data_IF_184974391047
#
_entry.id   IF_184974391047
#
_cell.length_a   1.000
_cell.length_b   1.000
_cell.length_c   1.000
_cell.angle_alpha   90.00
_cell.angle_beta   90.00
_cell.angle_gamma   90.00
#
_symmetry.space_group_name_H-M   'P 1'
#
loop_
_entity.id
_entity.type
_entity.pdbx_description
1 polymer ?
#
# COMPACT_ATOMS: atom_id res chain seq x y z
N UNK A 1 28.05 29.14 4.03
CA UNK A 1 28.17 27.21 3.70
C UNK A 1 29.25 26.66 4.47
N UNK A 2 29.49 25.75 4.68
CA UNK A 2 30.17 24.52 5.30
C UNK A 2 29.72 23.36 4.66
N UNK A 3 30.65 22.46 4.01
CA UNK A 3 30.01 21.34 3.34
C UNK A 3 31.05 20.12 4.86
N UNK A 4 29.81 19.32 4.81
CA UNK A 4 30.05 18.32 5.48
C UNK A 4 29.80 17.18 5.16
N UNK A 5 30.31 16.10 5.63
CA UNK A 5 30.11 14.59 5.00
C UNK A 5 29.55 14.04 5.93
N UNK A 6 28.27 13.32 5.45
CA UNK A 6 27.19 12.25 6.15
C UNK A 6 27.83 10.75 5.96
N UNK A 7 27.60 10.33 6.73
CA UNK A 7 26.87 8.84 6.92
C UNK A 7 26.40 7.84 7.74
N UNK A 8 25.40 7.32 7.46
CA UNK A 8 24.01 6.24 7.98
C UNK A 8 24.93 5.08 8.96
N UNK A 9 24.67 5.43 9.77
CA UNK A 9 25.01 4.13 10.97
C UNK A 9 23.83 3.29 10.86
N UNK A 10 24.96 1.76 10.18
CA UNK A 10 23.85 0.57 10.32
C UNK A 10 23.21 0.11 8.84
N UNK A 11 23.48 1.21 7.98
CA UNK A 11 23.17 1.12 6.42
C UNK A 11 24.30 1.14 5.75
N UNK A 12 24.42 0.44 4.77
CA UNK A 12 25.27 0.11 3.53
C UNK A 12 25.14 1.51 2.77
N UNK A 13 26.17 2.15 2.65
CA UNK A 13 25.87 3.44 1.37
C UNK A 13 27.36 4.22 1.66
N UNK A 14 27.97 5.04 1.01
CA UNK A 14 29.19 5.55 1.14
C UNK A 14 28.48 6.92 1.77
N UNK A 15 29.75 7.79 2.23
CA UNK A 15 29.75 9.14 2.54
C UNK A 15 29.16 9.85 1.77
N UNK A 16 27.89 11.08 2.45
CA UNK A 16 27.36 12.12 1.36
C UNK A 16 27.56 13.31 1.52
N UNK A 17 27.51 14.02 0.52
CA UNK A 17 28.31 16.07 0.81
C UNK A 17 26.35 16.42 1.01
N UNK A 18 26.60 17.56 2.30
CA UNK A 18 25.78 18.25 2.77
C UNK A 18 26.01 19.44 2.71
N UNK A 19 25.81 20.55 2.34
CA UNK A 19 25.78 22.03 2.14
C UNK A 19 24.73 22.42 3.26
N UNK A 20 25.39 23.41 4.41
CA UNK A 20 24.81 24.05 5.16
C UNK A 20 25.36 25.18 5.78
N UNK A 21 24.37 26.48 6.07
CA UNK A 21 24.61 27.84 6.32
C UNK A 21 25.82 27.35 7.78
N UNK A 22 26.33 28.14 8.46
CA UNK A 22 27.10 27.57 9.62
C UNK A 22 26.20 28.56 10.87
N UNK A 23 25.23 29.64 10.38
CA UNK A 23 24.47 29.86 11.44
C UNK A 23 23.04 29.42 11.19
N UNK A 24 23.47 27.98 10.45
CA UNK A 24 21.85 27.45 10.89
C UNK A 24 21.97 27.00 11.70
N UNK A 25 20.43 25.91 12.29
CA UNK A 25 20.37 24.59 13.74
C UNK A 25 20.94 23.30 12.85
N UNK A 26 21.43 22.61 13.98
CA UNK A 26 21.47 21.47 13.42
C UNK A 26 20.11 20.52 13.21
N UNK A 27 18.80 21.20 13.64
CA UNK A 27 17.20 20.90 13.54
C UNK A 27 17.41 21.26 12.02
N UNK A 28 18.02 22.48 11.08
CA UNK A 28 18.19 22.84 10.10
C UNK A 28 18.93 21.12 9.07
N UNK A 29 20.10 20.87 9.81
CA UNK A 29 21.25 20.37 9.05
C UNK A 29 20.20 19.04 9.08
N UNK A 30 19.26 18.11 10.10
CA UNK A 30 18.20 17.05 9.80
C UNK A 30 18.26 17.55 8.64
N UNK A 31 17.02 18.35 8.64
CA UNK A 31 16.05 18.56 7.13
C UNK A 31 16.51 18.44 6.30
N UNK A 32 18.15 18.82 5.61
CA UNK A 32 18.84 18.82 4.97
C UNK A 32 19.38 17.13 4.75
N UNK A 33 19.84 16.26 5.64
CA UNK A 33 20.26 15.18 5.51
C UNK A 33 19.34 14.75 4.70
N UNK A 34 17.75 14.09 5.61
CA UNK A 34 16.96 13.65 4.45
C UNK A 34 17.10 13.55 2.89
N UNK A 35 16.61 15.05 2.52
CA UNK A 35 16.51 15.46 1.45
C UNK A 35 17.65 15.07 0.46
N UNK A 36 18.84 15.56 1.05
CA UNK A 36 20.20 14.91 0.52
C UNK A 36 20.49 13.34 0.51
N UNK A 37 19.83 12.16 1.34
CA UNK A 37 19.87 11.39 1.63
C UNK A 37 19.79 10.25 0.45
N UNK A 38 19.00 10.76 -0.94
CA UNK A 38 19.05 10.17 -2.16
C UNK A 38 18.43 8.94 -2.02
N UNK A 39 17.54 8.59 -0.78
CA UNK A 39 16.13 7.24 -0.35
C UNK A 39 16.97 6.72 0.54
N UNK A 40 17.97 6.61 1.32
CA UNK A 40 18.63 6.11 2.41
C UNK A 40 18.21 6.29 3.42
N UNK A 41 17.39 7.74 3.81
CA UNK A 41 16.07 7.37 4.93
C UNK A 41 15.01 7.57 4.40
N UNK A 42 14.24 6.73 4.60
CA UNK A 42 12.50 6.35 4.30
C UNK A 42 11.49 7.40 4.32
N UNK A 43 11.04 7.12 3.15
CA UNK A 43 10.19 8.80 3.42
C UNK A 43 9.03 8.78 4.29
N UNK A 44 9.29 7.65 4.79
CA UNK A 44 8.20 7.32 6.18
C UNK A 44 9.01 8.27 7.59
N UNK A 45 10.20 7.94 7.39
CA UNK A 45 10.93 8.78 8.09
C UNK A 45 11.26 9.86 8.61
N UNK A 46 10.73 10.43 9.43
CA UNK A 46 10.49 12.09 10.16
C UNK A 46 11.89 12.40 10.47
N UNK A 47 12.18 13.20 9.41
CA UNK A 47 13.88 13.69 9.53
C UNK A 47 13.68 14.53 11.46
N UNK A 48 12.89 14.64 11.79
CA UNK A 48 12.84 15.57 13.53
C UNK A 48 13.31 14.37 14.29
N UNK A 49 13.25 13.06 14.37
CA UNK A 49 13.85 12.23 14.83
C UNK A 49 14.88 11.45 14.62
N UNK A 50 15.28 11.64 13.59
CA UNK A 50 16.62 11.51 13.24
C UNK A 50 18.09 11.53 14.34
N UNK A 51 19.25 11.22 14.66
CA UNK A 51 19.86 11.46 15.98
C UNK A 51 21.44 11.53 15.02
N UNK A 52 22.09 13.21 15.42
CA UNK A 52 23.17 13.50 14.67
C UNK A 52 24.31 13.34 15.87
N UNK A 53 25.13 13.18 15.36
CA UNK A 53 26.53 13.02 16.29
C UNK A 53 27.85 13.30 15.62
N UNK A 54 28.70 13.50 16.19
CA UNK A 54 29.84 14.24 15.23
C UNK A 54 31.38 12.99 15.31
N UNK A 55 31.64 12.92 14.27
CA UNK A 55 32.35 11.65 13.59
C UNK A 55 33.93 12.19 14.13
N UNK A 56 33.89 12.24 15.22
CA UNK A 56 35.28 12.39 15.90
C UNK A 56 36.15 11.15 16.58
N UNK A 57 37.35 11.30 16.28
CA UNK A 57 37.94 10.19 17.05
C UNK A 57 38.79 10.60 18.09
N UNK A 58 39.22 9.62 18.87
CA UNK A 58 39.67 9.97 20.18
C UNK A 58 40.19 10.76 20.73
N UNK A 59 41.42 11.76 19.66
CA UNK A 59 42.10 12.73 19.42
C UNK A 59 41.76 13.83 19.10
N UNK A 60 40.20 13.83 19.17
CA UNK A 60 39.16 14.95 18.92
C UNK A 60 39.50 15.63 16.95
N UNK A 61 40.09 14.84 16.08
CA UNK A 61 40.13 14.80 15.26
C UNK A 61 39.06 14.36 14.32
N UNK A 62 39.39 14.66 12.88
CA UNK A 62 37.43 14.14 12.24
C UNK A 62 37.58 12.86 11.83
N UNK A 63 36.91 12.29 11.74
CA UNK A 63 37.13 10.48 11.01
C UNK A 63 37.71 10.31 9.53
N UNK A 64 38.97 9.72 9.26
CA UNK A 64 39.50 9.65 8.14
C UNK A 64 38.19 8.42 7.04
N UNK A 65 38.79 8.98 5.38
CA UNK A 65 37.66 7.78 5.25
C UNK A 65 38.30 7.20 4.84
N UNK A 66 39.57 6.66 5.00
CA UNK A 66 40.02 5.60 5.00
C UNK A 66 40.78 4.69 6.42
N UNK A 67 39.91 5.56 7.09
CA UNK A 67 39.66 4.61 8.34
C UNK A 67 39.60 3.52 8.55
N UNK A 68 39.40 2.63 9.18
CA UNK A 68 38.67 0.91 9.15
C UNK A 68 36.82 1.31 9.22
N UNK A 69 36.88 2.32 10.50
CA UNK A 69 36.10 2.31 11.68
C UNK A 69 35.05 2.73 10.24
N UNK A 70 35.64 3.56 9.58
CA UNK A 70 34.79 4.49 8.42
C UNK A 70 34.36 3.43 6.77
N UNK A 71 35.23 2.86 6.91
CA UNK A 71 35.01 1.32 5.56
C UNK A 71 33.99 0.54 6.11
N UNK A 72 34.37 0.29 7.60
CA UNK A 72 33.31 -1.01 7.73
C UNK A 72 31.56 -0.14 8.09
N UNK A 73 31.35 1.25 8.02
CA UNK A 73 29.96 1.85 7.71
C UNK A 73 30.03 2.14 6.40
N UNK A 74 30.55 2.11 5.59
CA UNK A 74 29.60 1.95 4.05
C UNK A 74 29.35 0.52 4.37
N UNK A 75 30.23 -0.39 4.25
CA UNK A 75 29.73 -1.80 4.21
C UNK A 75 28.36 -2.32 5.42
N UNK A 76 28.03 -1.21 5.89
CA UNK A 76 26.48 -1.15 6.84
C UNK A 76 26.98 -1.56 8.28
N UNK A 77 27.88 -2.13 8.11
CA UNK A 77 28.42 -2.68 9.47
C UNK A 77 29.02 -1.15 10.84
N UNK A 78 28.86 -2.03 12.23
CA UNK A 78 28.57 -0.80 13.15
C UNK A 78 29.97 -1.36 13.94
N UNK A 79 31.09 -0.59 13.98
CA UNK A 79 32.27 -0.39 14.12
C UNK A 79 32.27 -0.45 15.52
N UNK A 80 33.11 -0.41 16.56
CA UNK A 80 33.11 -0.55 18.12
C UNK A 80 33.19 0.60 18.57
N UNK A 81 34.26 1.56 17.84
CA UNK A 81 34.43 2.95 17.96
C UNK A 81 33.36 3.94 17.73
N UNK A 82 32.53 3.40 16.37
CA UNK A 82 31.59 4.27 15.95
C UNK A 82 30.22 4.05 16.78
N UNK A 83 29.93 2.95 17.89
CA UNK A 83 29.24 2.31 18.74
C UNK A 83 29.29 3.41 20.14
N UNK A 84 30.60 3.49 20.36
CA UNK A 84 31.32 4.20 21.54
C UNK A 84 30.68 5.85 21.12
N UNK A 85 30.81 6.48 20.07
CA UNK A 85 30.30 7.80 19.65
C UNK A 85 28.70 7.82 19.14
N UNK A 86 28.21 6.93 18.85
CA UNK A 86 26.49 7.35 19.32
C UNK A 86 26.03 7.04 20.59
N UNK A 87 27.04 6.37 21.67
CA UNK A 87 26.14 6.19 23.05
C UNK A 87 26.98 7.32 23.54
N UNK A 88 27.98 8.49 22.92
CA UNK A 88 27.90 9.85 23.59
C UNK A 88 26.60 10.56 23.53
N UNK A 89 27.15 11.96 23.29
CA UNK A 89 26.65 13.30 23.55
C UNK A 89 26.17 13.57 21.95
N UNK A 90 24.78 13.49 21.87
CA UNK A 90 24.40 13.89 20.32
C UNK A 90 23.99 15.37 20.54
N UNK A 91 24.15 16.00 19.24
CA UNK A 91 24.31 17.05 18.20
C UNK A 91 22.63 17.79 19.29
N UNK A 92 22.77 18.93 19.62
CA UNK A 92 21.38 19.54 20.23
C UNK A 92 20.90 20.33 18.85
N UNK A 93 19.81 19.80 18.68
CA UNK A 93 18.76 20.56 17.65
C UNK A 93 18.63 21.91 17.56
N UNK A 94 18.67 22.80 18.69
CA UNK A 94 18.47 24.30 19.14
C UNK A 94 20.27 24.84 18.51
N UNK A 95 20.93 24.17 18.51
CA UNK A 95 22.43 24.98 17.85
C UNK A 95 22.58 25.25 17.05
N UNK A 96 23.46 25.91 16.34
CA UNK A 96 23.73 26.29 15.46
C UNK A 96 25.50 25.38 15.26
N UNK A 97 25.60 25.39 13.26
CA UNK A 97 26.49 24.39 13.36
C UNK A 97 27.82 24.86 13.48
N UNK A 98 28.35 26.50 13.82
CA UNK A 98 28.97 27.38 14.45
C UNK A 98 29.19 26.78 15.92
N UNK A 99 27.65 27.03 16.51
CA UNK A 99 28.30 26.48 18.34
C UNK A 99 28.76 25.40 18.15
N UNK A 100 28.60 24.44 17.25
CA UNK A 100 28.59 22.88 17.83
C UNK A 100 30.11 22.75 17.36
N UNK A 101 30.42 23.01 16.01
CA UNK A 101 32.20 22.84 16.16
C UNK A 101 32.50 23.79 16.79
N UNK A 102 32.43 25.23 17.45
CA UNK A 102 32.95 25.61 18.26
C UNK A 102 32.78 25.17 19.91
N UNK A 103 32.22 24.56 20.44
CA UNK A 103 32.19 23.52 21.42
C UNK A 103 33.06 22.42 21.48
N UNK A 104 33.20 22.00 20.19
CA UNK A 104 34.32 20.36 20.01
C UNK A 104 34.87 20.80 19.54
N UNK A 105 36.16 22.38 19.35
CA UNK A 105 37.11 23.11 19.01
C UNK A 105 37.65 22.49 17.34
N UNK A 106 36.48 21.94 16.87
CA UNK A 106 36.46 21.54 15.33
C UNK A 106 36.01 23.13 14.39
N UNK A 107 37.37 23.84 14.88
CA UNK A 107 37.02 25.09 13.94
C UNK A 107 38.65 25.62 13.26
N UNK A 108 38.56 26.42 12.38
CA UNK A 108 39.63 26.88 11.80
C UNK A 108 40.70 26.88 12.77
N UNK A 109 40.19 27.66 13.53
CA UNK A 109 41.35 28.57 14.70
C UNK A 109 42.04 27.56 14.94
N UNK A 110 41.98 26.16 15.59
CA UNK A 110 42.28 25.02 15.78
C UNK A 110 42.84 23.56 15.04
N UNK A 111 42.98 24.43 13.58
CA UNK A 111 43.18 23.35 12.45
C UNK A 111 42.61 22.19 12.07
N UNK A 112 41.53 22.52 12.75
CA UNK A 112 40.22 21.23 12.86
C UNK A 112 38.70 21.27 11.85
N UNK A 113 39.23 22.66 11.13
CA UNK A 113 37.69 22.72 10.25
C UNK A 113 37.31 21.58 9.13
N UNK A 114 35.94 21.42 9.46
CA UNK A 114 35.46 20.07 8.44
C UNK A 114 36.90 20.45 7.04
N UNK A 115 37.29 19.26 6.18
CA UNK A 115 37.29 19.01 4.96
C UNK A 115 37.27 17.73 4.41
N UNK A 116 37.93 17.74 3.10
CA UNK A 116 37.74 16.73 2.39
C UNK A 116 38.09 15.32 2.53
N UNK A 117 37.92 14.42 2.09
CA UNK A 117 38.43 12.59 2.91
C UNK A 117 37.84 12.60 4.39
N UNK A 118 36.94 12.68 4.75
CA UNK A 118 36.63 12.77 6.43
C UNK A 118 35.57 12.85 6.57
N UNK A 119 34.61 12.11 7.33
CA UNK A 119 33.47 11.58 7.97
C UNK A 119 33.13 12.46 9.19
N UNK A 120 31.73 13.40 8.94
CA UNK A 120 31.85 14.77 9.75
C UNK A 120 30.51 14.26 10.89
N UNK A 121 29.85 13.83 10.31
CA UNK A 121 28.26 13.29 10.71
C UNK A 121 28.02 12.64 11.11
N UNK A 122 27.44 11.43 11.45
CA UNK A 122 27.00 10.18 12.30
C UNK A 122 25.35 10.39 11.76
N UNK A 123 24.75 9.84 11.38
CA UNK A 123 23.06 9.59 10.79
C UNK A 123 22.84 8.27 11.92
N UNK A 124 22.72 8.55 12.79
CA UNK A 124 20.98 7.38 13.52
C UNK A 124 20.23 7.69 12.76
N UNK A 125 19.44 6.83 11.86
CA UNK A 125 17.94 6.98 11.83
C UNK A 125 17.58 5.52 13.06
N UNK A 126 16.94 6.12 14.19
CA UNK A 126 16.21 5.30 15.16
C UNK A 126 15.62 4.20 14.62
N UNK A 127 15.63 3.10 14.91
CA UNK A 127 15.01 2.60 14.24
C UNK A 127 13.64 2.77 14.95
N UNK A 128 12.49 2.53 13.89
CA UNK A 128 11.26 3.35 14.67
C UNK A 128 10.92 2.08 15.26
N UNK A 129 10.22 2.16 16.79
CA UNK A 129 9.45 1.29 17.01
C UNK A 129 8.42 0.95 15.73
N UNK A 130 8.64 -0.02 14.43
CA UNK A 130 7.78 -0.19 13.65
C UNK A 130 6.82 -1.07 14.56
N UNK A 131 5.99 -0.20 14.97
CA UNK A 131 5.04 -0.67 15.63
C UNK A 131 4.91 -2.21 15.06
N UNK A 132 5.15 -3.10 15.97
CA UNK A 132 5.44 -4.33 15.75
C UNK A 132 4.28 -4.59 14.32
N UNK A 133 4.72 -5.01 12.97
CA UNK A 133 3.70 -4.80 11.99
C UNK A 133 2.43 -5.37 12.19
N UNK A 134 1.33 -4.25 12.71
CA UNK A 134 0.73 -4.30 13.75
C UNK A 134 -0.34 -5.25 12.64
N UNK A 135 -0.50 -6.88 13.19
CA UNK A 135 -1.37 -7.42 12.54
C UNK A 135 -2.74 -7.09 13.29
N UNK A 136 -3.71 -7.01 12.30
CA UNK A 136 -4.97 -7.10 13.11
C UNK A 136 -5.83 -8.11 12.63
N UNK A 137 -6.74 -8.63 13.22
CA UNK A 137 -7.40 -9.91 13.25
C UNK A 137 -9.08 -8.71 12.90
N UNK A 138 -9.70 -9.24 12.02
CA UNK A 138 -11.03 -8.80 12.00
C UNK A 138 -12.08 -10.63 12.32
N UNK A 139 -12.53 -10.20 13.03
CA UNK A 139 -13.56 -11.29 13.24
C UNK A 139 -14.88 -11.15 13.50
N UNK A 140 -15.78 -11.98 12.64
CA UNK A 140 -17.54 -11.62 12.89
C UNK A 140 -18.07 -12.90 12.11
N UNK A 141 -19.12 -12.74 12.12
CA UNK A 141 -20.06 -13.76 11.59
C UNK A 141 -21.59 -12.88 10.95
N UNK A 142 -22.01 -13.81 9.59
CA UNK A 142 -22.79 -13.33 9.02
C UNK A 142 -24.23 -14.29 8.92
N UNK A 143 -25.38 -13.52 9.39
CA UNK A 143 -26.50 -14.71 9.42
C UNK A 143 -27.35 -15.00 8.59
N UNK A 144 -28.16 -15.87 8.70
CA UNK A 144 -28.80 -16.63 7.01
C UNK A 144 -28.01 -16.64 5.90
N UNK A 145 -27.01 -16.91 6.13
CA UNK A 145 -25.73 -16.67 4.89
C UNK A 145 -25.87 -18.37 4.63
N UNK A 146 -26.46 -19.26 4.64
CA UNK A 146 -26.36 -20.36 3.77
C UNK A 146 -27.73 -19.90 2.62
N UNK A 147 -28.63 -19.02 3.57
CA UNK A 147 -30.04 -19.04 1.91
C UNK A 147 -29.72 -17.86 1.29
N UNK A 148 -28.75 -17.37 1.24
CA UNK A 148 -28.45 -15.83 0.68
C UNK A 148 -26.79 -16.15 -0.25
N UNK A 149 -27.00 -16.11 -1.66
CA UNK A 149 -26.37 -16.37 -2.50
C UNK A 149 -24.98 -15.14 -2.93
N UNK A 150 -23.78 -15.82 -2.58
CA UNK A 150 -22.95 -14.49 -3.55
C UNK A 150 -22.33 -13.53 -2.10
N UNK A 151 -22.68 -14.29 -0.58
CA UNK A 151 -22.04 -13.72 0.87
C UNK A 151 -20.91 -14.36 1.04
N UNK A 152 -20.70 -15.58 0.87
CA UNK A 152 -19.04 -16.07 0.78
C UNK A 152 -18.52 -15.63 0.11
N UNK A 153 -18.73 -15.62 -1.70
CA UNK A 153 -17.54 -15.17 -2.47
C UNK A 153 -17.64 -13.33 -2.06
N UNK A 154 -18.57 -12.80 -1.85
CA UNK A 154 -18.61 -11.11 -1.46
C UNK A 154 -17.73 -11.23 -0.19
N UNK A 155 -17.53 -12.06 0.42
CA UNK A 155 -16.62 -11.49 1.47
C UNK A 155 -14.83 -11.99 1.05
N UNK A 156 -14.56 -13.63 0.19
CA UNK A 156 -13.31 -13.55 -0.58
C UNK A 156 -13.18 -12.45 -1.37
N UNK A 157 -14.36 -11.52 -2.10
CA UNK A 157 -13.22 -10.63 -2.76
C UNK A 157 -12.70 -9.37 -2.33
N UNK A 158 -13.88 -8.85 -0.91
CA UNK A 158 -13.28 -7.91 -0.04
C UNK A 158 -11.92 -8.61 0.61
N UNK A 159 -11.86 -9.18 1.66
CA UNK A 159 -10.69 -10.20 1.90
C UNK A 159 -9.45 -10.08 0.80
N UNK A 160 -9.58 -10.15 -0.83
CA UNK A 160 -8.79 -10.12 -1.59
C UNK A 160 -7.93 -8.24 -1.71
N UNK A 161 -9.42 -7.99 -1.86
CA UNK A 161 -9.08 -6.47 -2.15
C UNK A 161 -8.33 -5.39 -1.30
N UNK A 162 -8.76 -5.93 0.10
CA UNK A 162 -7.67 -5.60 0.61
C UNK A 162 -6.70 -6.03 1.51
N UNK A 163 -6.18 -7.12 0.47
CA UNK A 163 -4.65 -8.07 1.42
C UNK A 163 -4.73 -8.56 2.28
N UNK A 164 -5.92 -9.28 3.18
CA UNK A 164 -6.46 -10.09 3.75
C UNK A 164 -5.25 -10.78 3.72
N UNK A 165 -4.94 -11.79 4.85
CA UNK A 165 -4.19 -13.04 5.18
C UNK A 165 -5.39 -13.78 6.18
N UNK A 166 -5.00 -15.17 5.89
CA UNK A 166 -5.37 -16.38 6.28
C UNK A 166 -4.85 -15.90 7.75
N UNK A 167 -5.54 -16.61 9.17
CA UNK A 167 -5.47 -17.03 10.37
C UNK A 167 -4.43 -18.22 10.30
N UNK A 168 -3.23 -18.02 11.11
CA UNK A 168 -2.52 -19.53 10.80
C UNK A 168 -3.56 -20.31 12.64
N UNK A 169 -3.96 -19.71 13.52
CA UNK A 169 -4.51 -20.55 13.96
C UNK A 169 -5.79 -21.16 13.85
N UNK A 170 -6.47 -20.73 12.89
CA UNK A 170 -7.50 -21.29 11.61
C UNK A 170 -7.40 -22.32 10.59
N UNK A 171 -6.67 -23.22 10.73
CA UNK A 171 -6.85 -24.51 10.49
C UNK A 171 -7.96 -25.12 10.02
N UNK A 172 -8.63 -26.59 8.87
CA UNK A 172 -8.94 -27.39 9.01
C UNK A 172 -8.52 -28.42 8.35
N UNK A 173 -7.44 -29.23 8.76
CA UNK A 173 -6.79 -30.54 8.51
C UNK A 173 -5.62 -29.41 7.92
N UNK A 174 -5.02 -29.88 6.61
CA UNK A 174 -3.93 -28.91 6.37
C UNK A 174 -4.37 -27.48 5.36
N UNK A 175 -5.85 -27.24 5.25
CA UNK A 175 -6.27 -25.66 4.42
C UNK A 175 -6.20 -24.92 5.79
N UNK A 176 -5.37 -23.96 5.25
CA UNK A 176 -6.26 -22.05 5.80
C UNK A 176 -7.70 -22.14 5.62
N UNK A 177 -8.61 -21.45 6.96
CA UNK A 177 -9.73 -21.19 6.22
C UNK A 177 -10.16 -20.02 7.00
N UNK A 178 -10.22 -19.39 5.99
CA UNK A 178 -10.22 -17.77 6.29
C UNK A 178 -12.49 -17.49 6.60
N UNK A 179 -13.30 -18.30 5.70
CA UNK A 179 -14.06 -18.07 5.91
C UNK A 179 -14.97 -19.62 5.87
N UNK A 180 -16.45 -19.56 7.60
CA UNK A 180 -16.78 -21.09 7.29
C UNK A 180 -17.89 -21.17 7.81
N UNK A 181 -18.66 -22.32 7.44
CA UNK A 181 -20.31 -22.03 8.45
C UNK A 181 -19.98 -22.58 9.54
N UNK A 182 -20.71 -22.15 10.56
CA UNK A 182 -21.54 -22.44 11.78
C UNK A 182 -22.84 -22.70 12.13
N UNK A 183 -23.65 -23.70 11.66
CA UNK A 183 -25.18 -23.62 11.54
C UNK A 183 -25.47 -22.87 10.32
N UNK A 184 -26.28 -21.95 10.33
CA UNK A 184 -26.99 -21.01 9.51
C UNK A 184 -25.83 -19.55 9.51
N UNK A 185 -24.62 -19.83 10.23
CA UNK A 185 -23.46 -18.50 10.00
C UNK A 185 -22.81 -18.52 9.51
N UNK A 186 -22.29 -17.60 8.45
CA UNK A 186 -21.25 -17.59 7.79
C UNK A 186 -19.96 -16.91 9.02
N UNK A 187 -18.99 -17.35 9.11
CA UNK A 187 -18.23 -16.92 10.24
C UNK A 187 -16.64 -16.39 9.69
N UNK A 188 -16.08 -15.67 9.70
CA UNK A 188 -14.99 -15.04 9.27
C UNK A 188 -13.69 -14.86 10.08
N UNK A 189 -12.40 -15.21 9.67
CA UNK A 189 -11.15 -14.33 10.65
C UNK A 189 -10.65 -14.20 9.93
N UNK A 190 -10.01 -12.84 9.02
CA UNK A 190 -9.07 -12.57 8.39
C UNK A 190 -7.93 -11.67 8.87
N UNK A 191 -6.49 -11.61 8.85
CA UNK A 191 -5.83 -10.92 9.24
C UNK A 191 -5.17 -10.26 8.38
N UNK A 192 -5.08 -9.13 8.98
CA UNK A 192 -4.56 -7.84 7.93
C UNK A 192 -3.17 -7.13 8.37
N UNK A 193 -2.16 -6.77 7.71
CA UNK A 193 -1.20 -6.05 8.31
C UNK A 193 -1.24 -4.33 8.31
N UNK A 194 -0.61 -3.76 9.26
CA UNK A 194 -0.67 -2.52 9.14
C UNK A 194 0.39 -1.99 8.13
N UNK A 195 -0.11 -1.79 6.84
CA UNK A 195 0.66 -1.00 5.89
C UNK A 195 0.46 -0.09 5.34
N UNK A 196 0.97 1.40 5.66
CA UNK A 196 1.18 2.13 4.53
C UNK A 196 1.07 1.92 3.18
N UNK A 197 -0.22 1.52 2.92
CA UNK A 197 -0.99 1.32 1.51
C UNK A 197 -0.52 2.84 0.64
N UNK A 198 0.98 2.50 -0.39
CA UNK A 198 0.87 2.99 -1.64
C UNK A 198 0.41 2.45 -2.56
N UNK A 199 -0.76 3.17 -2.88
CA UNK A 199 -1.67 2.91 -3.98
C UNK A 199 -1.10 3.53 -5.06
N UNK A 200 -0.42 2.23 -5.79
CA UNK A 200 0.18 2.14 -7.14
C UNK A 200 -1.38 2.60 -7.84
N UNK A 201 -1.61 3.70 -8.26
CA UNK A 201 -2.68 4.44 -9.53
C UNK A 201 -1.57 4.17 -10.51
N UNK A 202 -1.46 3.20 -11.09
CA UNK A 202 -1.04 3.10 -12.61
C UNK A 202 -1.80 4.20 -13.53
N UNK A 203 -2.20 5.61 -12.92
CA UNK A 203 -2.98 6.12 -13.71
C UNK A 203 -1.44 7.00 -14.61
N UNK A 204 -1.13 6.48 -15.80
CA UNK A 204 -0.25 6.76 -16.81
C UNK A 204 -1.37 7.92 -17.22
N UNK A 205 -0.95 9.35 -16.92
CA UNK A 205 -0.74 10.07 -18.17
C UNK A 205 -0.19 11.44 -17.47
N UNK A 206 0.87 11.56 -18.65
CA UNK A 206 1.72 12.94 -19.18
C UNK A 206 0.65 14.14 -18.54
N UNK A 207 0.96 15.32 -17.83
CA UNK A 207 0.94 16.58 -18.37
C UNK A 207 1.92 17.11 -17.01
N UNK A 208 2.84 17.63 -17.32
CA UNK A 208 3.89 18.94 -16.66
C UNK A 208 2.64 19.44 -15.20
N UNK A 209 3.29 19.90 -14.10
CA UNK A 209 2.68 20.51 -13.06
C UNK A 209 1.49 20.15 -12.22
N UNK A 210 1.29 18.71 -11.81
CA UNK A 210 0.89 19.03 -10.30
C UNK A 210 1.57 18.64 -9.44
N UNK A 211 1.74 19.28 -8.51
CA UNK A 211 1.92 19.09 -6.71
C UNK A 211 0.89 18.89 -6.78
N UNK A 212 1.23 17.27 -7.19
CA UNK A 212 -0.35 16.37 -6.08
C UNK A 212 -0.08 16.53 -4.55
N UNK A 213 -1.09 17.48 -3.61
CA UNK A 213 -0.43 16.83 -2.59
C UNK A 213 -1.16 15.37 -2.56
N UNK A 214 0.22 14.66 -1.58
CA UNK A 214 -0.10 13.02 -1.51
C UNK A 214 -0.87 13.35 -0.31
N UNK A 215 -1.95 13.99 0.02
CA UNK A 215 -2.58 13.39 1.05
C UNK A 215 -2.54 11.59 1.05
N UNK A 216 -1.78 11.51 2.00
CA UNK A 216 -1.46 9.89 2.24
C UNK A 216 -3.04 9.48 3.17
N UNK A 217 -3.75 8.76 2.38
CA UNK A 217 -4.70 7.91 2.71
C UNK A 217 -4.25 6.50 3.33
N UNK A 218 -3.38 7.06 4.52
CA UNK A 218 -3.50 5.51 5.35
C UNK A 218 -4.71 5.44 5.92
N UNK A 219 -5.65 4.91 5.17
CA UNK A 219 -6.60 3.84 5.82
C UNK A 219 -6.03 2.63 6.33
N UNK A 220 -6.27 1.98 7.29
CA UNK A 220 -6.06 0.85 8.10
C UNK A 220 -7.13 -0.79 7.28
N UNK A 221 -6.39 -1.31 6.69
CA UNK A 221 -6.94 -2.47 5.65
C UNK A 221 -8.33 -3.07 6.72
N UNK A 222 -7.92 -3.67 8.09
CA UNK A 222 -8.65 -3.89 8.46
C UNK A 222 -9.93 -3.05 8.92
N UNK A 223 -10.18 -1.70 9.27
CA UNK A 223 -11.20 -0.59 9.50
C UNK A 223 -12.41 -0.64 8.03
N UNK A 224 -10.98 -0.41 7.15
CA UNK A 224 -11.62 -0.67 5.81
C UNK A 224 -12.71 -1.93 5.32
N UNK A 225 -12.26 -2.95 5.97
CA UNK A 225 -12.71 -4.09 5.55
C UNK A 225 -13.98 -4.29 6.12
N UNK A 226 -13.82 -4.01 8.02
CA UNK A 226 -14.76 -3.61 8.47
C UNK A 226 -16.00 -3.23 8.23
N UNK A 227 -15.34 -1.51 7.67
CA UNK A 227 -16.55 -0.38 6.96
C UNK A 227 -17.50 -1.10 5.79
N UNK A 228 -16.59 -1.64 4.91
CA UNK A 228 -17.74 -2.49 4.02
C UNK A 228 -18.33 -3.74 4.64
N UNK A 229 -18.00 -4.28 5.44
CA UNK A 229 -19.28 -4.80 6.22
C UNK A 229 -20.29 -4.78 7.00
N UNK A 230 -20.06 -3.36 7.35
CA UNK A 230 -21.47 -2.91 8.29
C UNK A 230 -22.10 -1.58 7.13
N UNK A 231 -21.50 -1.13 6.00
CA UNK A 231 -22.21 -0.81 5.21
C UNK A 231 -22.88 -1.66 4.16
N UNK A 232 -22.31 -2.83 3.53
CA UNK A 232 -22.68 -4.09 3.08
C UNK A 232 -24.72 -3.98 3.23
N UNK A 233 -24.96 -4.43 4.30
CA UNK A 233 -26.42 -4.27 4.71
C UNK A 233 -27.25 -3.27 4.01
N UNK A 234 -27.06 -1.97 4.30
CA UNK A 234 -27.45 -0.63 3.58
C UNK A 234 -27.27 -0.66 2.43
N UNK A 235 -26.26 -1.55 1.32
CA UNK A 235 -25.91 -1.16 -0.25
C UNK A 235 -27.21 -1.55 -0.68
N UNK A 236 -28.01 -1.18 -1.35
CA UNK A 236 -28.34 -1.66 -2.39
C UNK A 236 -28.03 -2.56 -3.05
N UNK A 237 -28.00 -3.84 -3.50
CA UNK A 237 -28.03 -4.78 -4.66
C UNK A 237 -26.61 -5.53 -4.20
N UNK A 238 -26.08 -5.05 -2.91
CA UNK A 238 -25.04 -5.98 -1.93
C UNK A 238 -25.90 -7.30 -1.83
N UNK A 239 -24.74 -8.54 -1.98
CA UNK A 239 -25.28 -10.03 -1.29
C UNK A 239 -25.22 -9.83 0.32
N UNK A 240 -24.77 -8.84 0.88
CA UNK A 240 -25.16 -8.46 2.67
C UNK A 240 -25.86 -7.26 2.64
N UNK A 241 -27.20 -7.23 1.95
CA UNK A 241 -28.53 -6.63 1.85
C UNK A 241 -29.37 -6.86 2.83
N UNK A 242 -30.19 -6.22 3.74
CA UNK A 242 -30.42 -6.42 4.79
C UNK A 242 -30.12 -7.77 5.66
N UNK A 243 -28.89 -8.30 5.82
CA UNK A 243 -28.44 -9.36 6.31
C UNK A 243 -28.06 -8.48 7.96
N UNK A 244 -28.11 -9.38 9.05
CA UNK A 244 -27.83 -8.95 10.10
C UNK A 244 -26.09 -9.37 9.62
N UNK A 245 -25.19 -8.31 10.17
CA UNK A 245 -23.59 -8.69 10.13
C UNK A 245 -22.93 -8.28 11.66
N UNK A 246 -22.17 -9.09 12.25
CA UNK A 246 -21.60 -8.82 13.32
C UNK A 246 -19.99 -8.65 13.08
N UNK A 247 -19.33 -7.82 13.38
CA UNK A 247 -17.82 -7.62 13.34
C UNK A 247 -17.06 -7.18 14.47
N UNK A 248 -15.80 -7.22 14.66
CA UNK A 248 -15.13 -7.05 15.58
C UNK A 248 -13.39 -6.23 14.92
N UNK A 249 -12.65 -5.83 15.21
CA UNK A 249 -11.56 -5.41 14.80
C UNK A 249 -10.77 -5.48 16.39
N UNK A 250 -9.61 -5.83 16.02
CA UNK A 250 -8.88 -6.46 17.33
C UNK A 250 -7.24 -6.56 17.01
N UNK A 251 -6.26 -5.91 17.58
CA UNK A 251 -4.65 -5.99 17.72
C UNK A 251 -4.61 -7.51 17.67
N UNK A 252 -3.90 -8.62 16.95
CA UNK A 252 -3.39 -9.70 16.87
C UNK A 252 -1.41 -9.78 16.74
N UNK A 253 -1.43 -10.44 17.55
CA UNK A 253 0.09 -10.75 18.12
C UNK A 253 0.67 -12.07 17.08
N UNK A 254 1.13 -11.73 15.96
CA UNK A 254 1.42 -12.58 15.38
C UNK A 254 2.93 -12.91 15.36
N UNK A 255 3.80 -14.21 16.01
CA UNK A 255 5.06 -14.44 15.54
C UNK A 255 5.46 -14.37 14.13
N UNK A 256 6.40 -13.84 13.63
CA UNK A 256 6.91 -13.87 12.32
C UNK A 256 7.02 -14.88 11.53
N UNK A 257 5.90 -15.08 11.08
CA UNK A 257 5.37 -16.63 10.11
C UNK A 257 4.95 -16.04 8.84
N UNK A 258 5.09 -16.65 7.84
CA UNK A 258 5.01 -16.65 6.15
C UNK A 258 3.56 -16.94 5.97
N UNK A 259 2.85 -15.81 6.76
CA UNK A 259 1.60 -15.41 6.41
C UNK A 259 1.08 -15.78 4.48
N UNK A 260 0.22 -16.58 4.60
CA UNK A 260 -0.07 -17.22 3.41
C UNK A 260 -1.79 -15.99 3.16
N UNK A 261 -1.93 -15.58 1.78
CA UNK A 261 -2.54 -14.04 1.41
C UNK A 261 -3.89 -15.01 1.01
N UNK A 262 -5.50 -14.17 1.10
CA UNK A 262 -6.97 -14.85 0.81
C UNK A 262 -6.61 -14.26 -0.42
N UNK A 263 -7.34 -15.04 -1.36
CA UNK A 263 -7.33 -14.39 -2.52
C UNK A 263 -8.74 -14.81 -2.90
N UNK A 264 -9.24 -14.22 -4.28
CA UNK A 264 -10.46 -14.52 -4.47
C UNK A 264 -10.53 -16.04 -5.26
N UNK A 265 -9.50 -16.36 -6.00
CA UNK A 265 -9.13 -17.81 -6.20
C UNK A 265 -9.11 -18.57 -5.39
N UNK A 266 -9.24 -18.70 -4.34
CA UNK A 266 -9.72 -19.52 -3.43
C UNK A 266 -10.59 -20.03 -2.76
N UNK A 267 -11.83 -18.71 -3.02
CA UNK A 267 -13.07 -19.36 -3.02
C UNK A 267 -13.38 -20.34 -3.99
N UNK A 268 -13.75 -21.44 -3.74
CA UNK A 268 -14.56 -22.63 -4.34
C UNK A 268 -16.06 -22.81 -4.55
N UNK A 269 -16.83 -22.50 -5.69
CA UNK A 269 -18.77 -22.20 -5.44
C UNK A 269 -19.28 -23.84 -5.00
N UNK A 270 -18.89 -24.51 -5.55
CA UNK A 270 -18.77 -25.95 -5.57
C UNK A 270 -18.47 -26.22 -4.10
N UNK A 271 -18.01 -26.35 -3.46
CA UNK A 271 -17.59 -26.91 -2.18
C UNK A 271 -18.26 -27.50 -0.97
N UNK A 272 -18.03 -28.89 -0.40
CA UNK A 272 -19.59 -29.30 0.50
C UNK A 272 -19.92 -27.71 1.30
N UNK A 273 -18.96 -27.23 2.12
CA UNK A 273 -19.03 -26.31 2.59
C UNK A 273 -19.93 -24.59 2.41
N UNK A 274 -19.94 -25.08 0.78
CA UNK A 274 -20.48 -23.85 0.01
C UNK A 274 -22.06 -24.28 -0.76
N UNK A 275 -23.35 -24.77 0.65
CA UNK A 275 -24.65 -25.34 -0.16
C UNK A 275 -25.15 -24.79 -1.27
N UNK A 276 -24.62 -23.78 -2.18
CA UNK A 276 -25.73 -22.59 -2.93
C UNK A 276 -26.29 -23.22 -3.82
N UNK A 277 -26.41 -24.52 -3.95
CA UNK A 277 -26.80 -25.36 -5.39
C UNK A 277 -28.29 -25.52 -5.16
N UNK A 278 -29.12 -24.04 -5.05
CA UNK A 278 -30.55 -23.90 -5.26
C UNK A 278 -30.79 -22.98 -6.28
N UNK A 279 -31.09 -23.42 -7.24
CA UNK A 279 -31.51 -22.11 -8.59
C UNK A 279 -32.73 -21.48 -7.98
N UNK A 280 -32.59 -20.15 -7.63
CA UNK A 280 -34.08 -19.48 -7.12
C UNK A 280 -34.22 -18.13 -8.14
N UNK A 281 -34.76 -18.27 -9.35
CA UNK A 281 -34.96 -17.62 -9.93
C UNK A 281 -35.62 -16.12 -9.10
N UNK A 282 -35.02 -15.53 -8.99
CA UNK A 282 -35.46 -14.00 -8.58
C UNK A 282 -36.96 -13.58 -9.46
N UNK A 283 -38.02 -13.75 -9.20
CA UNK A 283 -39.59 -13.38 -9.38
C UNK A 283 -39.37 -11.73 -9.70
N UNK A 284 -38.45 -10.98 -10.12
CA UNK A 284 -38.63 -9.52 -10.62
C UNK A 284 -39.90 -9.80 -10.90
N UNK A 285 -41.04 -8.62 -10.56
CA UNK A 285 -42.32 -8.03 -10.87
C UNK A 285 -42.24 -7.34 -12.13
N UNK A 286 -41.38 -6.90 -13.12
CA UNK A 286 -41.02 -6.12 -13.89
C UNK A 286 -40.74 -7.31 -15.00
N UNK A 287 -41.53 -6.46 -16.28
CA UNK A 287 -41.57 -7.47 -17.42
C UNK A 287 -40.23 -6.91 -17.72
N UNK A 288 -39.16 -7.49 -17.60
CA UNK A 288 -37.59 -7.79 -18.35
C UNK A 288 -37.52 -8.53 -19.67
N UNK A 289 -38.21 -8.21 -20.78
CA UNK A 289 -37.85 -8.37 -22.29
C UNK A 289 -36.11 -8.94 -21.56
N UNK A 290 -35.78 -9.90 -21.39
CA UNK A 290 -34.55 -10.53 -21.36
C UNK A 290 -33.74 -10.61 -23.22
N UNK A 291 -33.06 -8.90 -23.70
CA UNK A 291 -32.99 -8.98 -25.25
C UNK A 291 -31.38 -9.86 -25.02
N UNK A 292 -32.10 -10.94 -26.95
CA UNK A 292 -31.48 -11.99 -27.11
C UNK A 292 -29.37 -11.25 -27.17
N UNK A 293 -28.32 -12.04 -26.53
CA UNK A 293 -27.02 -11.34 -26.82
C UNK A 293 -26.55 -11.41 -28.12
N UNK A 294 -27.27 -12.17 -28.61
CA UNK A 294 -26.69 -11.36 -30.37
C UNK A 294 -27.15 -10.97 -31.09
N UNK A 295 -28.23 -10.10 -30.62
CA UNK A 295 -29.06 -8.89 -31.39
C UNK A 295 -28.00 -7.68 -31.04
N UNK A 296 -27.54 -6.68 -32.25
CA UNK A 296 -27.02 -5.74 -32.21
C UNK A 296 -27.53 -4.72 -31.44
N UNK A 297 -28.53 -4.39 -30.80
CA UNK A 297 -28.84 -3.43 -30.21
C UNK A 297 -27.96 -4.02 -28.71
N UNK A 298 -28.23 -5.27 -28.31
CA UNK A 298 -27.15 -5.49 -27.11
C UNK A 298 -26.15 -4.96 -27.10
N UNK A 299 -25.15 -4.88 -28.16
CA UNK A 299 -23.96 -4.50 -28.38
C UNK A 299 -23.48 -2.46 -28.07
N UNK A 300 -24.86 -2.18 -28.77
CA UNK A 300 -24.69 -0.32 -28.61
C UNK A 300 -25.16 -0.02 -27.18
N UNK A 301 -25.95 -0.58 -26.08
CA UNK A 301 -26.41 -0.13 -25.09
C UNK A 301 -25.40 -0.22 -24.02
N UNK A 302 -23.88 -0.40 -24.26
CA UNK A 302 -22.71 -0.89 -23.54
C UNK A 302 -21.50 0.26 -23.99
N UNK A 303 -21.04 0.64 -22.55
CA UNK A 303 -20.20 1.80 -23.72
C UNK A 303 -18.52 1.16 -23.24
N UNK A 304 -18.42 -0.06 -22.96
CA UNK A 304 -17.11 -1.29 -22.83
C UNK A 304 -17.39 -2.37 -23.77
N UNK A 305 -16.46 -2.39 -24.22
CA UNK A 305 -15.79 -3.72 -25.38
C UNK A 305 -15.76 -5.21 -24.82
N UNK A 306 -16.46 -6.18 -25.91
CA UNK A 306 -17.05 -7.42 -24.76
C UNK A 306 -15.85 -8.24 -24.82
N UNK A 307 -14.61 -7.79 -25.66
CA UNK A 307 -13.21 -8.69 -25.24
C UNK A 307 -12.51 -8.46 -23.65
N UNK A 308 -13.20 -7.46 -23.08
CA UNK A 308 -12.47 -7.19 -21.56
C UNK A 308 -13.32 -8.25 -20.61
N UNK A 309 -14.15 -8.63 -21.17
CA UNK A 309 -14.42 -9.90 -20.00
C UNK A 309 -14.02 -11.19 -21.02
N UNK A 310 -13.18 -11.53 -19.79
CA UNK A 310 -12.80 -12.84 -20.01
C UNK A 310 -13.40 -13.94 -19.89
N UNK A 311 -12.88 -15.20 -20.32
CA UNK A 311 -14.22 -16.19 -20.69
C UNK A 311 -14.63 -16.83 -19.32
N UNK A 312 -14.88 -15.86 -18.05
CA UNK A 312 -15.53 -16.11 -17.34
C UNK A 312 -17.13 -16.02 -17.72
N UNK A 313 -18.33 -16.78 -17.56
CA UNK A 313 -19.62 -17.05 -18.04
C UNK A 313 -19.98 -15.96 -18.12
N UNK A 314 -21.36 -16.15 -18.85
CA UNK A 314 -22.60 -15.11 -19.33
C UNK A 314 -22.87 -13.90 -18.19
N UNK A 315 -22.67 -12.67 -18.39
CA UNK A 315 -22.62 -11.63 -17.94
C UNK A 315 -23.48 -11.60 -16.70
N UNK A 316 -24.79 -12.45 -16.08
CA UNK A 316 -25.29 -13.33 -15.11
C UNK A 316 -24.00 -13.40 -14.18
N UNK A 317 -23.19 -14.09 -13.97
CA UNK A 317 -22.25 -14.61 -13.33
C UNK A 317 -21.22 -13.27 -12.63
N UNK A 318 -21.33 -12.04 -13.72
CA UNK A 318 -19.90 -11.07 -12.96
C UNK A 318 -21.25 -9.86 -11.84
N UNK A 319 -20.95 -10.50 -11.04
CA UNK A 319 -21.60 -10.02 -9.95
C UNK A 319 -20.83 -8.99 -9.16
N UNK A 320 -19.99 -8.00 -10.30
CA UNK A 320 -19.58 -6.50 -9.94
C UNK A 320 -20.72 -5.64 -9.75
N UNK A 321 -20.05 -4.63 -8.30
CA UNK A 321 -21.41 -3.40 -8.47
C UNK A 321 -20.86 -2.32 -9.00
N UNK A 322 -20.06 -1.90 -9.64
CA UNK A 322 -19.19 -0.91 -10.49
C UNK A 322 -20.04 -1.03 -11.75
N UNK A 323 -20.99 -1.89 -12.15
CA UNK A 323 -21.69 -2.12 -13.19
C UNK A 323 -23.33 -1.43 -12.69
N UNK A 324 -23.46 -0.10 -13.55
CA UNK A 324 -24.39 0.99 -13.35
C UNK A 324 -25.01 0.07 -14.70
N UNK A 325 -25.68 -0.59 -14.33
CA UNK A 325 -27.03 -1.28 -15.07
C UNK A 325 -28.45 -0.35 -14.92
N UNK A 326 -28.17 0.77 -15.65
CA UNK A 326 -29.27 1.76 -15.87
C UNK A 326 -29.62 1.08 -17.80
N UNK A 327 -30.45 0.46 -17.00
CA UNK A 327 -31.67 -0.10 -18.86
C UNK A 327 -32.66 1.17 -18.94
N UNK A 328 -31.67 0.95 -19.76
CA UNK A 328 -32.70 2.55 -20.57
C UNK A 328 -33.36 1.44 -21.94
N UNK A 329 -34.92 1.75 -21.33
CA UNK A 329 -35.58 1.05 -22.85
C UNK A 329 -35.54 2.16 -24.01
N UNK A 330 -34.86 1.68 -25.26
CA UNK A 330 -35.03 2.08 -26.50
C UNK A 330 -36.32 1.75 -27.52
N UNK A 331 -36.83 2.61 -27.66
CA UNK A 331 -38.00 2.92 -28.53
C UNK A 331 -37.84 2.79 -29.66
N UNK A 332 -36.76 3.01 -30.44
CA UNK A 332 -36.11 2.94 -31.54
C UNK A 332 -34.68 2.77 -31.69
N UNK A 333 -34.36 1.00 -31.58
CA UNK A 333 -33.44 0.48 -31.59
C UNK A 333 -32.17 1.11 -33.14
N UNK A 334 -33.02 1.47 -33.74
CA UNK A 334 -32.34 1.30 -35.25
C UNK A 334 -31.34 2.76 -35.41
N UNK A 335 -32.34 4.08 -34.90
CA UNK A 335 -31.92 5.04 -34.97
C UNK A 335 -30.52 5.29 -33.29
N UNK A 336 -31.25 4.69 -32.44
CA UNK A 336 -30.19 4.33 -31.62
C UNK A 336 -28.43 3.72 -31.83
N UNK A 337 -28.73 2.09 -32.31
CA UNK A 337 -27.32 2.10 -33.03
C UNK A 337 -26.90 3.46 -34.28
N UNK A 338 -27.44 3.69 -34.62
CA UNK A 338 -26.97 4.48 -35.69
C UNK A 338 -25.87 6.11 -35.15
N UNK A 339 -26.70 6.36 -34.07
CA UNK A 339 -26.67 7.69 -33.20
C UNK A 339 -25.06 6.79 -32.64
N UNK A 340 -24.94 5.39 -32.06
CA UNK A 340 -23.86 5.26 -31.27
C UNK A 340 -23.01 4.63 -31.74
N UNK A 341 -23.26 4.53 -33.26
CA UNK A 341 -22.01 4.05 -33.92
C UNK A 341 -20.44 4.74 -33.63
N UNK A 342 -20.44 6.42 -34.01
CA UNK A 342 -19.49 7.03 -33.64
C UNK A 342 -18.64 6.64 -32.88
N UNK A 343 -19.61 6.32 -31.32
CA UNK A 343 -18.57 6.05 -30.20
C UNK A 343 -18.10 4.80 -30.11
N UNK A 344 -18.76 3.75 -30.98
CA UNK A 344 -18.31 2.67 -30.56
C UNK A 344 -16.84 2.51 -31.87
N UNK A 345 -16.99 2.98 -33.08
CA UNK A 345 -15.76 3.70 -33.91
C UNK A 345 -14.87 4.45 -33.38
N UNK A 346 -14.51 5.05 -32.25
CA UNK A 346 -14.31 5.98 -31.77
C UNK A 346 -12.99 5.24 -30.40
N UNK A 347 -13.80 4.62 -29.66
CA UNK A 347 -13.35 3.20 -28.92
C UNK A 347 -12.50 2.03 -29.82
N UNK A 348 -13.15 1.62 -30.82
CA UNK A 348 -12.39 0.63 -31.49
C UNK A 348 -10.80 1.25 -32.15
N UNK A 349 -10.41 2.69 -32.66
CA UNK A 349 -9.40 2.88 -32.63
C UNK A 349 -8.54 3.33 -31.67
N UNK A 350 -9.15 4.09 -31.02
CA UNK A 350 -8.23 3.77 -29.79
C UNK A 350 -7.84 2.85 -28.93
N UNK A 351 -7.93 1.61 -29.30
CA UNK A 351 -7.97 0.21 -28.99
C UNK A 351 -6.84 -0.08 -29.94
N UNK A 352 -7.10 -0.22 -31.08
CA UNK A 352 -5.93 -0.24 -32.41
C UNK A 352 -5.00 0.62 -31.85
N UNK A 353 -4.77 1.55 -31.35
CA UNK A 353 -3.57 2.65 -31.25
C UNK A 353 -3.02 1.87 -30.14
N UNK A 354 -3.60 1.27 -28.74
CA UNK A 354 -3.03 0.74 -27.86
C UNK A 354 -2.61 -0.64 -27.95
N UNK A 355 -2.88 -1.53 -29.15
CA UNK A 355 -1.94 -2.73 -29.75
C UNK A 355 -1.37 -2.75 -30.14
N UNK A 356 -1.10 -1.74 -31.36
CA UNK A 356 0.07 -1.34 -32.09
C UNK A 356 1.43 -0.45 -31.40
N UNK A 357 0.94 -0.56 -30.30
CA UNK A 357 2.12 0.34 -29.25
C UNK A 357 3.47 -0.89 -29.22
N UNK A 358 4.55 -0.94 -29.69
CA UNK A 358 5.61 -1.70 -29.20
C UNK A 358 6.29 -1.50 -27.96
N UNK A 359 6.19 -2.81 -27.09
CA UNK A 359 6.98 -3.03 -26.08
C UNK A 359 8.10 -2.45 -26.15
N UNK A 360 8.49 -1.47 -25.08
CA UNK A 360 9.32 -0.94 -24.73
C UNK A 360 11.17 -1.85 -24.12
N UNK A 361 10.65 -3.02 -24.33
CA UNK A 361 11.62 -4.21 -23.65
C UNK A 361 11.11 -5.05 -24.55
N UNK A 362 12.81 -4.92 -25.28
CA UNK A 362 13.66 -6.59 -25.94
C UNK A 362 14.36 -6.83 -24.73
#
# INVERSE_FOLDING_TARGET
>A
MVKLFCAIVGAAGSAFPVDIDAGQSVGDLKKAIKAESDGLIRAEDPWTKLQLFLAKTADGAWLPDDDQAALDLEDGKVHEDIQALIDGEKMKATWTIEDVLTANNMTKRKGRAPKSRQIHVLVVVPEQEHAQTGLWLVTGSVENALITKGIRCKLYWMATLRIGYYDPTRCIGNKNVAFWYEDKKLCFHVLFETSTCFYMLSLHRNTASLRANSVSFIENAALLFETDLRTGPQTLGSPLTNQVVETRVAPANAVSTDLQRVFYCDYVPDDSESPQNTVSSISLTTSVSNLDPSTDEFRFQRIEDEKFFLPYGKAESCHDPLMMKTFVHVEDPETFCLCMRWKHDDNAERWRSFWDMTPAVD
#
